data_IF_787992637785
#
_entry.id   IF_787992637785
#
_cell.length_a   1.000
_cell.length_b   1.000
_cell.length_c   1.000
_cell.angle_alpha   90.00
_cell.angle_beta   90.00
_cell.angle_gamma   90.00
#
_symmetry.space_group_name_H-M   'P 1'
#
loop_
_entity.id
_entity.type
_entity.pdbx_description
1 polymer ?
#
# COMPACT_ATOMS: atom_id res chain seq x y z
N UNK A 1 -14.12 -3.87 26.15
CA UNK A 1 -14.38 -5.30 25.72
C UNK A 1 -14.06 -5.57 24.67
N UNK A 2 -13.34 -6.05 24.20
CA UNK A 2 -13.73 -7.28 22.80
C UNK A 2 -14.12 -8.62 23.54
N UNK A 3 -15.58 -9.21 23.60
CA UNK A 3 -15.57 -10.43 23.68
C UNK A 3 -14.61 -11.28 22.83
N UNK A 4 -14.65 -12.45 23.06
CA UNK A 4 -14.10 -13.76 22.68
C UNK A 4 -14.66 -14.33 21.27
N UNK A 5 -14.56 -13.12 20.20
CA UNK A 5 -14.69 -13.33 18.78
C UNK A 5 -13.86 -14.21 18.83
N UNK A 6 -13.99 -15.38 18.45
CA UNK A 6 -12.79 -16.25 18.28
C UNK A 6 -12.03 -16.02 16.62
N UNK A 7 -10.96 -16.61 16.55
CA UNK A 7 -10.15 -16.60 15.57
C UNK A 7 -11.12 -15.76 14.06
N UNK A 8 -10.67 -14.93 13.50
CA UNK A 8 -11.08 -14.75 12.17
C UNK A 8 -11.22 -15.97 11.14
N UNK A 9 -12.16 -16.02 10.30
CA UNK A 9 -12.16 -17.23 9.74
C UNK A 9 -11.38 -16.45 8.41
N UNK A 10 -10.42 -17.47 7.98
CA UNK A 10 -9.54 -17.40 6.38
C UNK A 10 -10.13 -18.13 5.50
N UNK A 11 -10.62 -17.91 4.17
CA UNK A 11 -11.04 -18.79 3.40
C UNK A 11 -9.95 -19.37 2.56
N UNK A 12 -10.19 -20.53 1.34
CA UNK A 12 -8.86 -20.92 0.82
C UNK A 12 -9.20 -19.82 -0.87
N UNK A 13 -7.81 -19.38 -0.80
CA UNK A 13 -8.36 -18.18 -2.02
C UNK A 13 -7.18 -18.90 -3.03
N UNK A 14 -6.26 -19.38 -2.49
CA UNK A 14 -4.96 -19.91 -4.07
C UNK A 14 -4.68 -21.40 -3.71
N UNK A 15 -4.69 -21.83 -4.86
CA UNK A 15 -4.04 -23.25 -4.63
C UNK A 15 -3.06 -23.77 -5.51
N UNK A 16 -1.26 -23.75 -4.85
CA UNK A 16 -0.75 -24.20 -5.65
C UNK A 16 -0.56 -25.86 -5.84
N UNK A 17 -0.33 -26.36 -7.27
CA UNK A 17 -0.12 -27.52 -7.85
C UNK A 17 1.12 -28.13 -8.06
N UNK A 18 1.16 -29.18 -7.82
CA UNK A 18 2.55 -30.23 -8.46
C UNK A 18 1.98 -31.52 -9.22
N UNK A 19 1.84 -31.45 -10.80
CA UNK A 19 1.24 -32.11 -11.34
C UNK A 19 -0.43 -32.42 -11.03
N UNK A 20 -0.60 -33.91 -11.30
CA UNK A 20 -2.49 -33.50 -10.88
C UNK A 20 -2.66 -33.42 -9.33
N UNK A 21 -1.90 -33.06 -8.69
CA UNK A 21 -1.84 -33.11 -7.06
C UNK A 21 -2.39 -31.48 -6.70
N UNK A 22 -3.05 -30.78 -6.22
CA UNK A 22 -2.86 -29.67 -5.30
C UNK A 22 -2.10 -29.95 -3.94
N UNK A 23 -0.65 -29.26 -3.81
CA UNK A 23 0.09 -29.53 -3.26
C UNK A 23 -0.10 -28.83 -2.03
N UNK A 24 -0.57 -27.31 -2.28
CA UNK A 24 -0.37 -26.25 -0.84
C UNK A 24 -1.62 -25.26 -1.29
N UNK A 25 -2.15 -24.63 -0.37
CA UNK A 25 -3.30 -24.01 -0.17
C UNK A 25 -3.34 -22.48 0.63
N UNK A 26 -3.07 -21.80 0.25
CA UNK A 26 -3.00 -20.02 0.96
C UNK A 26 -4.44 -19.76 1.13
N UNK A 27 -4.98 -19.23 2.50
CA UNK A 27 -6.03 -19.06 2.83
C UNK A 27 -5.70 -17.79 3.07
N UNK A 28 -6.84 -16.73 2.98
CA UNK A 28 -6.81 -15.10 3.75
C UNK A 28 -8.01 -14.73 3.42
N UNK A 29 -8.70 -13.76 3.50
CA UNK A 29 -9.84 -12.54 3.32
C UNK A 29 -9.72 -12.08 2.00
N UNK A 30 -10.43 -11.93 1.14
CA UNK A 30 -11.19 -11.17 -0.16
C UNK A 30 -12.24 -10.30 0.14
N UNK A 31 -12.05 -9.37 -0.40
CA UNK A 31 -12.99 -8.05 -0.84
C UNK A 31 -13.09 -7.37 -2.02
N UNK A 32 -13.99 -7.58 -2.93
CA UNK A 32 -14.05 -6.71 -3.85
C UNK A 32 -14.89 -5.79 -4.05
N UNK A 33 -14.55 -4.14 -4.00
CA UNK A 33 -15.67 -3.10 -3.92
C UNK A 33 -16.02 -2.49 -5.12
N UNK A 34 -17.33 -2.01 -5.03
CA UNK A 34 -17.37 -1.15 -5.94
C UNK A 34 -16.75 0.69 -5.82
N UNK A 35 -16.67 1.62 -6.44
CA UNK A 35 -16.71 2.65 -5.87
C UNK A 35 -17.52 3.74 -4.83
N UNK A 36 -18.81 3.03 -4.93
CA UNK A 36 -19.29 3.31 -3.40
C UNK A 36 -19.69 2.81 -2.67
N UNK A 37 -18.53 1.53 -2.51
CA UNK A 37 -18.30 0.68 -1.43
C UNK A 37 -18.99 -0.85 -1.03
N UNK A 38 -19.79 -0.57 -2.13
CA UNK A 38 -20.44 -1.77 -2.04
C UNK A 38 -20.02 -3.18 -2.48
N UNK A 39 -19.66 -4.64 -1.54
CA UNK A 39 -19.45 -5.48 -1.75
C UNK A 39 -19.52 -6.38 -3.35
N UNK A 40 -18.98 -6.46 -4.16
CA UNK A 40 -19.13 -7.28 -5.24
C UNK A 40 -19.16 -8.56 -5.51
N UNK A 41 -17.67 -8.93 -4.41
CA UNK A 41 -17.19 -10.06 -4.37
C UNK A 41 -16.55 -10.25 -3.04
N UNK A 42 -16.74 -11.04 -1.93
CA UNK A 42 -15.98 -11.91 -1.19
C UNK A 42 -15.83 -13.25 -0.50
N UNK A 43 -14.95 -13.42 0.29
CA UNK A 43 -14.32 -14.50 1.07
C UNK A 43 -13.51 -14.56 2.20
N UNK A 44 -14.14 -15.79 3.02
CA UNK A 44 -13.23 -15.25 4.82
C UNK A 44 -14.30 -14.19 5.03
N UNK A 45 -14.01 -13.87 6.59
CA UNK A 45 -13.92 -12.77 7.26
C UNK A 45 -13.68 -11.67 7.15
N UNK A 46 -14.08 -10.66 6.39
CA UNK A 46 -13.77 -9.43 5.76
C UNK A 46 -14.10 -8.64 6.33
N UNK A 47 -15.02 -8.55 7.27
CA UNK A 47 -15.54 -7.60 8.45
C UNK A 47 -14.25 -7.53 9.96
N UNK A 48 -13.10 -8.37 9.91
CA UNK A 48 -12.06 -8.76 10.84
C UNK A 48 -11.13 -7.60 10.99
N UNK A 49 -10.82 -6.97 11.64
CA UNK A 49 -9.63 -5.91 11.94
C UNK A 49 -8.49 -6.91 10.48
N UNK A 50 -7.81 -6.21 10.53
CA UNK A 50 -5.88 -6.14 9.30
C UNK A 50 -5.41 -5.09 9.57
N UNK A 51 -4.18 -5.19 9.92
CA UNK A 51 -2.77 -4.54 9.61
C UNK A 51 -2.61 -4.12 8.51
N UNK A 52 -3.78 -3.17 7.58
CA UNK A 52 -3.03 -2.31 6.52
C UNK A 52 -1.87 -2.21 6.22
N UNK A 53 -0.66 -2.58 6.82
CA UNK A 53 0.67 -1.91 6.58
C UNK A 53 0.91 -0.90 5.75
N UNK A 54 1.80 -1.28 4.43
CA UNK A 54 2.25 -0.61 3.19
C UNK A 54 1.07 -0.41 2.33
N UNK A 55 -0.25 -1.11 2.35
CA UNK A 55 -1.31 -0.38 1.85
C UNK A 55 -2.24 0.59 2.45
N UNK A 56 -1.77 1.13 3.69
CA UNK A 56 -2.44 2.58 4.17
C UNK A 56 -1.86 3.63 3.48
N UNK A 57 -0.64 3.58 2.01
CA UNK A 57 0.20 4.55 1.85
C UNK A 57 -0.80 5.67 1.14
N UNK A 58 -2.12 5.56 0.07
CA UNK A 58 -2.79 6.57 -0.34
C UNK A 58 -3.37 7.17 0.56
N UNK A 59 -3.88 6.40 1.44
CA UNK A 59 -4.69 7.45 3.18
C UNK A 59 -3.32 8.56 3.79
N UNK A 60 -2.03 8.08 3.72
CA UNK A 60 -0.85 8.86 4.00
C UNK A 60 -0.83 10.20 3.06
N UNK A 61 -0.80 9.82 1.97
CA UNK A 61 -0.73 11.17 0.65
C UNK A 61 -2.24 11.67 0.87
N UNK A 62 -3.45 11.34 1.45
CA UNK A 62 -4.53 12.39 1.53
C UNK A 62 -3.74 13.67 1.35
N UNK A 63 -3.58 13.80 2.65
CA UNK A 63 -3.06 15.39 3.42
C UNK A 63 -2.29 16.25 2.17
N UNK A 64 -1.44 15.79 1.13
CA UNK A 64 -0.97 16.15 0.46
C UNK A 64 -1.81 16.57 -0.77
N UNK A 65 -2.97 16.11 -0.95
CA UNK A 65 -3.42 16.34 -1.67
C UNK A 65 -4.94 17.57 -1.06
N UNK A 66 -5.36 16.92 -0.10
CA UNK A 66 -6.57 17.76 0.00
C UNK A 66 -6.31 18.81 0.99
N UNK A 67 -4.70 19.14 1.34
CA UNK A 67 -4.46 20.57 1.77
C UNK A 67 -4.14 21.63 0.49
N UNK A 68 -4.27 21.15 -0.71
CA UNK A 68 -3.78 22.04 -2.03
C UNK A 68 -2.22 22.03 -1.90
N UNK A 69 -1.07 21.04 -1.16
CA UNK A 69 -0.53 21.47 -1.48
C UNK A 69 0.71 20.76 -2.89
N UNK A 70 -0.36 19.82 -3.04
CA UNK A 70 0.08 18.89 -4.73
C UNK A 70 -0.11 19.49 -5.52
N UNK A 71 -1.03 20.71 -5.64
CA UNK A 71 -1.71 21.70 -6.50
C UNK A 71 -0.47 23.12 -6.84
N UNK A 72 -0.38 23.41 -5.21
CA UNK A 72 0.37 24.73 -5.04
C UNK A 72 2.21 24.40 -5.54
N UNK A 73 2.51 22.99 -5.56
CA UNK A 73 3.95 22.47 -5.90
C UNK A 73 3.93 21.85 -7.28
N UNK A 74 2.71 21.97 -7.97
CA UNK A 74 2.53 21.26 -9.35
C UNK A 74 2.84 19.74 -9.43
N UNK A 75 2.63 18.90 -8.69
CA UNK A 75 2.91 17.60 -8.55
C UNK A 75 2.25 17.09 -9.79
N UNK A 76 2.48 16.43 -10.64
CA UNK A 76 2.33 15.24 -11.59
C UNK A 76 1.80 13.45 -11.27
N UNK A 77 0.85 13.37 -11.99
CA UNK A 77 0.56 11.78 -11.28
C UNK A 77 1.68 10.80 -11.44
N UNK A 78 3.04 11.53 -11.68
CA UNK A 78 4.02 10.37 -11.66
C UNK A 78 4.61 10.58 -10.25
N UNK A 79 4.63 11.51 -9.65
CA UNK A 79 4.87 12.15 -8.50
C UNK A 79 4.22 11.52 -7.29
N UNK A 80 2.59 12.10 -7.38
CA UNK A 80 0.97 10.95 -6.34
C UNK A 80 1.76 10.09 -6.40
N UNK A 81 1.56 9.21 -7.60
CA UNK A 81 2.28 7.89 -7.61
C UNK A 81 3.11 6.89 -6.38
N UNK A 82 4.43 8.12 -6.71
CA UNK A 82 5.09 7.54 -5.63
C UNK A 82 5.28 7.90 -3.94
N UNK A 83 4.15 8.69 -3.98
CA UNK A 83 4.17 9.38 -2.64
C UNK A 83 2.86 8.27 -2.04
N UNK A 84 1.84 7.50 -2.79
CA UNK A 84 1.33 6.24 -2.47
C UNK A 84 2.05 4.93 -2.30
N UNK A 85 3.23 4.60 -2.96
CA UNK A 85 3.89 3.40 -3.54
C UNK A 85 4.82 2.84 -2.42
N UNK A 86 4.83 1.78 -2.24
CA UNK A 86 5.85 0.84 -1.75
C UNK A 86 6.97 0.91 -3.15
N UNK A 87 7.82 1.60 -3.05
CA UNK A 87 8.96 2.04 -4.28
C UNK A 87 10.29 1.29 -3.63
N UNK A 88 10.75 0.41 -4.81
CA UNK A 88 12.56 -0.25 -4.47
C UNK A 88 13.28 0.90 -5.08
N UNK A 89 12.95 2.33 -5.08
CA UNK A 89 13.88 3.03 -4.98
C UNK A 89 15.04 3.44 -6.68
N UNK A 90 14.09 2.16 -7.80
CA UNK A 90 14.52 2.43 -9.20
C UNK A 90 14.63 3.88 -9.42
N UNK A 91 15.70 4.09 -10.34
CA UNK A 91 15.67 5.19 -10.61
C UNK A 91 14.78 6.08 -11.47
N UNK A 92 13.23 5.76 -12.04
CA UNK A 92 12.16 6.33 -12.48
C UNK A 92 11.42 6.89 -11.17
N UNK A 93 11.68 6.03 -10.48
CA UNK A 93 10.90 6.26 -8.26
C UNK A 93 11.80 7.71 -7.47
N UNK A 94 13.35 7.66 -7.96
CA UNK A 94 14.32 8.57 -7.24
C UNK A 94 14.31 10.01 -8.27
N UNK A 95 13.94 9.56 -9.39
CA UNK A 95 13.70 11.03 -10.67
C UNK A 95 12.40 11.50 -9.99
N UNK A 96 11.43 10.99 -9.53
CA UNK A 96 10.31 11.63 -8.95
C UNK A 96 9.99 12.20 -7.87
N UNK A 97 11.10 11.51 -6.77
CA UNK A 97 11.21 12.11 -5.53
C UNK A 97 12.29 13.17 -5.29
N UNK A 98 13.34 13.38 -6.25
CA UNK A 98 14.22 14.39 -6.67
C UNK A 98 13.28 15.67 -7.32
N UNK A 99 12.43 15.20 -8.12
CA UNK A 99 11.75 16.35 -8.89
C UNK A 99 10.67 17.02 -7.72
N UNK A 100 10.10 16.05 -6.73
CA UNK A 100 9.51 16.88 -5.54
C UNK A 100 9.95 17.86 -4.53
N UNK A 101 11.35 17.02 -4.07
CA UNK A 101 11.92 17.76 -3.39
C UNK A 101 12.78 19.10 -3.71
N UNK A 102 12.84 19.17 -5.46
CA UNK A 102 13.41 20.64 -5.89
C UNK A 102 11.90 21.46 -6.41
N UNK A 103 11.18 21.01 -6.06
CA UNK A 103 9.78 22.25 -6.63
C UNK A 103 9.34 22.16 -5.11
N UNK A 104 10.05 22.02 -3.71
CA UNK A 104 9.36 22.03 -2.12
C UNK A 104 10.68 23.26 -2.60
N UNK A 105 11.77 23.43 -2.82
CA UNK A 105 12.96 24.20 -2.20
C UNK A 105 13.89 23.09 -1.54
N UNK A 106 13.96 21.79 -1.45
CA UNK A 106 14.33 21.17 -0.70
C UNK A 106 15.79 20.21 -1.18
N UNK A 107 16.04 19.20 -0.83
CA UNK A 107 17.19 18.23 -0.93
C UNK A 107 17.13 17.44 -0.57
N UNK A 108 17.70 16.43 -0.53
CA UNK A 108 18.18 14.99 -0.54
C UNK A 108 18.39 15.25 1.59
N UNK A 109 19.25 15.90 1.59
CA UNK A 109 19.12 16.17 2.96
C UNK A 109 18.50 16.72 4.08
N UNK A 110 17.17 17.43 3.14
CA UNK A 110 15.65 17.07 4.42
C UNK A 110 15.28 16.21 4.38
N UNK A 111 15.11 14.80 3.67
CA UNK A 111 14.74 13.44 4.12
C UNK A 111 15.03 13.05 5.04
N UNK A 112 13.80 13.36 6.10
CA UNK A 112 14.04 12.72 7.49
C UNK A 112 14.02 10.81 7.92
N UNK A 113 14.43 10.44 6.46
CA UNK A 113 14.74 9.16 6.20
C UNK A 113 15.99 8.62 7.00
N UNK A 114 15.12 8.01 8.27
CA UNK A 114 16.22 7.43 9.19
C UNK A 114 17.13 6.45 8.31
N UNK A 115 18.26 6.21 9.14
CA UNK A 115 19.21 5.26 8.56
C UNK A 115 18.64 3.80 8.25
N UNK A 116 18.34 3.13 7.38
CA UNK A 116 17.83 2.22 6.84
C UNK A 116 18.77 0.93 6.57
N UNK A 117 19.22 -0.21 7.30
CA UNK A 117 19.75 -1.17 6.54
C UNK A 117 19.92 -1.81 5.09
N UNK A 118 20.78 -2.03 4.46
CA UNK A 118 20.32 -2.61 3.47
C UNK A 118 19.37 -3.62 3.22
N UNK A 119 18.47 -3.92 2.66
CA UNK A 119 17.43 -5.06 2.69
C UNK A 119 18.13 -6.35 1.81
N UNK A 120 19.62 -6.44 1.51
CA UNK A 120 20.02 -7.36 0.87
C UNK A 120 21.59 -7.20 1.14
N UNK A 121 22.43 -8.26 1.58
CA UNK A 121 23.56 -8.28 1.79
C UNK A 121 24.09 -9.29 0.62
#
# INVERSE_FOLDING_TARGET
>A
MHGDAGLPEDAPLVAVGRGALVESVHRGRLAVCDPDGNVLEAAGDTEAYIYARSAAKPFQALPLVLSGAAEAFGLTDRELAVACASHNAEEPHLAAVRSILKKAGLTEDDLQSGAHLPLYE
#
